data_IF_153425342724
#
_entry.id   IF_153425342724
#
_cell.length_a   1.000
_cell.length_b   1.000
_cell.length_c   1.000
_cell.angle_alpha   90.00
_cell.angle_beta   90.00
_cell.angle_gamma   90.00
#
_symmetry.space_group_name_H-M   'P 1'
#
loop_
_entity.id
_entity.type
_entity.pdbx_description
1 polymer ?
#
# COMPACT_ATOMS: atom_id res chain seq x y z
N UNK A 1 -18.36 -11.20 16.44
CA UNK A 1 -18.88 -11.36 14.84
C UNK A 1 -19.01 -12.72 15.25
N UNK A 2 -20.31 -13.17 14.75
CA UNK A 2 -20.33 -14.75 14.34
C UNK A 2 -20.10 -14.57 13.18
N UNK A 3 -19.87 -16.25 13.02
CA UNK A 3 -19.72 -16.88 11.15
C UNK A 3 -21.07 -16.15 10.79
N UNK A 4 -22.22 -16.45 11.07
CA UNK A 4 -23.38 -16.51 10.40
C UNK A 4 -23.91 -15.26 10.02
N UNK A 5 -23.13 -14.42 10.28
CA UNK A 5 -23.41 -12.62 9.75
C UNK A 5 -22.53 -12.01 8.90
N UNK A 6 -21.76 -13.29 8.71
CA UNK A 6 -20.71 -12.69 7.56
C UNK A 6 -20.92 -13.17 6.30
N UNK A 7 -21.10 -12.50 5.28
CA UNK A 7 -20.94 -13.39 4.24
C UNK A 7 -19.55 -14.27 3.46
N UNK A 8 -19.65 -15.53 4.40
CA UNK A 8 -18.57 -16.14 4.04
C UNK A 8 -18.89 -17.49 3.17
N UNK A 9 -17.85 -17.62 2.30
CA UNK A 9 -17.89 -18.69 1.04
C UNK A 9 -17.15 -19.48 1.33
N UNK A 10 -16.39 -20.43 1.70
CA UNK A 10 -15.11 -21.30 1.33
C UNK A 10 -15.74 -22.17 -0.06
N UNK A 11 -14.41 -22.48 -0.32
CA UNK A 11 -14.44 -23.07 -1.39
C UNK A 11 -13.52 -24.17 -1.42
N UNK A 12 -14.27 -25.55 -1.90
CA UNK A 12 -13.90 -26.87 -2.00
C UNK A 12 -12.03 -26.71 -2.58
N UNK A 13 -12.25 -26.30 -4.18
CA UNK A 13 -10.88 -26.62 -4.50
C UNK A 13 -10.60 -25.19 -5.11
N UNK A 14 -9.03 -25.06 -5.05
CA UNK A 14 -8.24 -23.98 -5.42
C UNK A 14 -8.58 -23.12 -6.65
N UNK A 15 -8.60 -22.56 -6.89
CA UNK A 15 -8.85 -21.48 -8.56
C UNK A 15 -7.93 -21.82 -9.04
N UNK A 16 -7.99 -22.06 -10.59
CA UNK A 16 -6.96 -22.87 -11.45
C UNK A 16 -5.08 -21.76 -11.21
N UNK A 17 -6.20 -20.22 -11.20
CA UNK A 17 -4.91 -19.54 -11.52
C UNK A 17 -3.86 -18.75 -9.72
N UNK A 18 -4.61 -20.08 -8.79
CA UNK A 18 -3.82 -19.99 -7.74
C UNK A 18 -2.49 -21.09 -7.52
N UNK A 19 -1.55 -20.65 -7.67
CA UNK A 19 -0.60 -21.89 -8.10
C UNK A 19 0.53 -21.52 -6.79
N UNK A 20 0.64 -20.28 -5.90
CA UNK A 20 0.80 -20.42 -4.38
C UNK A 20 0.27 -21.12 -3.37
N UNK A 21 0.78 -22.06 -2.55
CA UNK A 21 -0.08 -22.24 -1.16
C UNK A 21 -0.71 -21.31 -0.15
N UNK A 22 -0.09 -20.32 -0.32
CA UNK A 22 -0.78 -19.59 0.44
C UNK A 22 -2.07 -18.65 -0.26
N UNK A 23 -1.90 -18.92 -1.60
CA UNK A 23 -2.83 -17.96 -2.34
C UNK A 23 -4.05 -18.49 -2.52
N UNK A 24 -4.16 -20.05 -2.49
CA UNK A 24 -4.93 -21.41 -2.61
C UNK A 24 -5.66 -21.05 -1.23
N UNK A 25 -4.71 -21.28 0.02
CA UNK A 25 -5.20 -21.20 1.11
C UNK A 25 -6.22 -19.90 1.31
N UNK A 26 -5.45 -18.81 1.27
CA UNK A 26 -6.29 -17.93 1.59
C UNK A 26 -7.96 -17.78 0.69
N UNK A 27 -7.99 -18.24 -0.96
CA UNK A 27 -8.94 -17.85 -1.42
C UNK A 27 -9.71 -18.97 -1.10
N UNK A 28 -9.57 -20.20 -0.94
CA UNK A 28 -10.19 -21.32 -0.32
C UNK A 28 -10.79 -20.92 1.09
N UNK A 29 -10.44 -20.09 1.98
CA UNK A 29 -10.89 -20.16 3.11
C UNK A 29 -11.43 -18.46 2.97
N UNK A 30 -11.48 -17.86 1.90
CA UNK A 30 -12.72 -16.39 1.64
C UNK A 30 -11.98 -15.84 2.55
N UNK A 31 -10.53 -15.79 2.51
CA UNK A 31 -9.95 -14.73 3.38
C UNK A 31 -9.40 -13.51 2.33
N UNK A 32 -9.59 -13.62 1.16
CA UNK A 32 -9.05 -12.84 -0.15
C UNK A 32 -10.25 -13.33 -1.05
N UNK A 33 -10.92 -12.29 -1.55
CA UNK A 33 -11.47 -12.59 -3.00
C UNK A 33 -10.82 -11.88 -4.28
N UNK A 34 -10.81 -12.59 -5.23
CA UNK A 34 -10.42 -11.06 -6.73
C UNK A 34 -11.19 -10.51 -7.50
N UNK A 35 -10.41 -9.15 -7.63
CA UNK A 35 -11.56 -8.46 -8.14
C UNK A 35 -11.20 -8.05 -9.57
N UNK A 36 -9.69 -8.24 -9.88
CA UNK A 36 -9.36 -8.02 -11.06
C UNK A 36 -8.17 -9.03 -11.61
N UNK A 37 -7.26 -9.13 -12.24
CA UNK A 37 -6.08 -9.14 -12.22
C UNK A 37 -5.09 -8.65 -11.40
N UNK A 38 -4.83 -8.94 -10.01
CA UNK A 38 -3.31 -8.53 -9.21
C UNK A 38 -4.62 -7.89 -8.41
N UNK A 39 -5.65 -7.35 -8.35
CA UNK A 39 -6.74 -6.84 -7.96
C UNK A 39 -7.51 -7.92 -6.98
N UNK A 40 -7.13 -7.67 -5.19
CA UNK A 40 -7.85 -8.62 -4.17
C UNK A 40 -8.50 -7.65 -3.28
N UNK A 41 -9.64 -8.10 -3.07
CA UNK A 41 -10.74 -7.49 -1.53
C UNK A 41 -10.16 -8.69 -0.78
N UNK A 42 -9.84 -7.93 0.78
CA UNK A 42 -9.57 -8.61 1.82
C UNK A 42 -11.15 -8.73 2.60
N UNK A 43 -11.43 -10.26 2.44
CA UNK A 43 -12.63 -10.61 3.53
C UNK A 43 -12.44 -10.22 5.19
N UNK A 44 -13.41 -10.16 5.39
CA UNK A 44 -13.67 -9.86 6.65
C UNK A 44 -12.14 -10.60 7.70
N UNK A 45 -12.15 -11.90 7.76
CA UNK A 45 -11.33 -12.71 8.28
C UNK A 45 -10.15 -12.60 7.97
N UNK A 46 -9.93 -12.13 6.76
CA UNK A 46 -8.56 -11.90 6.15
C UNK A 46 -8.02 -10.38 6.64
N UNK A 47 -8.95 -9.65 6.64
CA UNK A 47 -8.78 -8.43 7.18
C UNK A 47 -8.27 -8.39 8.62
N UNK A 48 -8.55 -9.24 9.65
CA UNK A 48 -8.56 -9.52 10.65
C UNK A 48 -7.12 -10.20 10.81
N UNK A 49 -6.33 -11.07 10.05
CA UNK A 49 -5.50 -12.17 10.11
C UNK A 49 -3.93 -10.65 9.16
N UNK A 50 -4.59 -10.11 8.56
CA UNK A 50 -3.94 -8.69 7.87
C UNK A 50 -3.60 -7.73 9.37
N UNK A 51 -4.52 -7.00 10.15
CA UNK A 51 -4.43 -6.50 10.89
C UNK A 51 -3.64 -6.53 12.33
N UNK A 52 -3.79 -7.97 12.25
CA UNK A 52 -2.92 -8.98 13.50
C UNK A 52 -1.42 -8.72 13.28
N UNK A 53 -0.82 -8.64 11.71
CA UNK A 53 0.04 -8.88 11.42
C UNK A 53 0.95 -7.63 10.98
N UNK A 54 -0.22 -6.73 10.77
CA UNK A 54 -0.01 -5.16 10.81
C UNK A 54 0.58 -4.74 12.57
N UNK A 55 -0.27 -5.08 13.23
CA UNK A 55 0.24 -4.69 15.05
C UNK A 55 1.49 -5.09 14.82
N UNK A 56 1.80 -6.29 14.86
CA UNK A 56 2.86 -6.77 15.33
C UNK A 56 4.23 -6.07 14.34
N UNK A 57 4.04 -5.48 13.20
CA UNK A 57 5.30 -5.15 12.15
C UNK A 57 5.44 -3.68 12.66
N UNK A 58 4.01 -3.33 13.40
CA UNK A 58 4.20 -1.45 13.46
C UNK A 58 4.73 -1.52 15.27
N UNK A 59 4.52 -2.52 15.85
CA UNK A 59 5.08 -2.37 17.36
C UNK A 59 6.65 -2.56 17.30
N UNK A 60 7.68 -3.68 16.59
CA UNK A 60 8.64 -3.61 15.84
C UNK A 60 9.23 -2.12 15.37
N UNK A 61 8.60 -2.12 14.59
CA UNK A 61 9.05 -1.31 13.96
C UNK A 61 9.26 0.46 14.54
N UNK A 62 8.43 0.59 15.44
CA UNK A 62 8.13 1.91 16.65
C UNK A 62 8.97 1.83 17.90
N UNK A 63 9.62 0.53 18.42
CA UNK A 63 10.06 0.38 19.44
C UNK A 63 11.87 0.41 18.71
N UNK A 64 11.89 0.74 17.77
CA UNK A 64 13.21 1.15 16.95
C UNK A 64 13.39 2.53 16.80
N UNK A 65 11.97 4.02 17.56
CA UNK A 65 11.93 5.07 17.68
C UNK A 65 11.41 5.12 16.51
N UNK A 66 11.11 4.45 15.24
CA UNK A 66 10.47 5.00 14.17
C UNK A 66 8.92 5.71 14.39
N UNK A 67 9.00 6.36 13.48
CA UNK A 67 7.26 7.48 13.44
C UNK A 67 6.37 7.07 12.22
N UNK A 68 5.16 6.62 12.50
CA UNK A 68 4.66 6.01 11.14
C UNK A 68 3.99 7.35 10.89
N UNK A 69 4.13 7.80 9.33
CA UNK A 69 3.19 8.51 8.50
C UNK A 69 2.08 7.79 7.64
N UNK A 70 1.53 8.47 6.99
CA UNK A 70 0.37 8.27 6.30
C UNK A 70 0.57 8.68 4.84
N UNK A 71 1.18 9.00 3.79
CA UNK A 71 1.17 9.81 2.88
C UNK A 71 -0.25 9.68 1.92
N UNK A 72 -0.62 10.14 1.08
CA UNK A 72 -1.28 10.23 0.09
C UNK A 72 -1.23 8.62 -0.91
N UNK A 73 -2.20 8.01 -1.52
CA UNK A 73 -2.14 7.13 -2.70
C UNK A 73 -1.86 8.12 -3.68
N UNK A 74 -2.46 8.95 -4.16
CA UNK A 74 -2.58 10.18 -4.89
C UNK A 74 -1.87 10.90 -4.89
N UNK A 75 -0.39 11.24 -5.45
CA UNK A 75 0.40 12.55 -5.51
C UNK A 75 0.15 13.33 -6.87
N UNK A 76 1.22 14.60 -6.61
CA UNK A 76 1.19 15.49 -7.49
C UNK A 76 2.04 15.26 -8.34
N UNK A 77 2.20 14.62 -10.15
CA UNK A 77 3.20 14.39 -11.17
C UNK A 77 4.15 15.23 -10.88
N UNK A 78 4.37 16.69 -10.30
CA UNK A 78 5.31 17.40 -9.97
C UNK A 78 6.83 17.03 -9.09
N UNK A 79 6.36 16.46 -8.50
CA UNK A 79 7.40 15.50 -7.03
C UNK A 79 8.02 14.28 -7.77
N UNK A 80 7.30 13.85 -8.64
CA UNK A 80 8.12 12.97 -9.85
C UNK A 80 8.82 13.25 -10.61
N UNK A 81 8.47 14.39 -11.43
CA UNK A 81 9.53 15.00 -12.44
C UNK A 81 10.73 15.89 -11.43
N UNK A 82 10.36 16.49 -10.83
CA UNK A 82 11.29 16.93 -9.90
C UNK A 82 12.88 16.16 -9.36
N UNK A 83 12.58 14.81 -9.34
CA UNK A 83 13.34 13.60 -9.11
C UNK A 83 14.15 13.05 -9.93
N UNK A 84 13.07 13.37 -11.64
CA UNK A 84 14.20 12.72 -12.65
C UNK A 84 12.86 11.48 -12.89
N UNK A 85 12.33 11.18 -12.13
CA UNK A 85 11.62 9.57 -11.51
C UNK A 85 10.32 9.57 -12.63
N UNK A 86 9.53 10.52 -12.93
CA UNK A 86 8.77 10.38 -13.82
C UNK A 86 9.04 9.73 -15.73
N UNK A 87 10.41 9.87 -15.30
CA UNK A 87 10.79 9.26 -16.93
C UNK A 87 11.02 7.73 -16.67
N UNK A 88 11.94 7.62 -15.51
CA UNK A 88 12.46 6.03 -15.16
C UNK A 88 11.64 5.18 -14.71
N UNK A 89 10.61 5.69 -14.29
CA UNK A 89 9.84 4.83 -13.73
C UNK A 89 8.50 4.88 -14.56
N UNK A 90 8.36 5.02 -15.91
CA UNK A 90 6.80 5.96 -16.59
C UNK A 90 6.46 4.39 -17.06
N UNK A 91 6.59 3.33 -17.19
CA UNK A 91 5.65 2.55 -17.69
C UNK A 91 5.14 1.59 -16.00
N UNK A 92 5.94 1.94 -15.40
CA UNK A 92 5.09 1.13 -13.83
C UNK A 92 4.74 1.96 -12.81
N UNK A 93 4.32 3.32 -13.31
CA UNK A 93 3.55 4.07 -12.69
C UNK A 93 2.43 4.71 -13.39
N UNK A 94 0.92 4.09 -12.53
CA UNK A 94 -0.51 4.19 -12.84
C UNK A 94 -0.56 6.39 -13.26
N UNK A 95 -0.36 6.76 -14.14
CA UNK A 95 -0.51 7.96 -14.37
C UNK A 95 -1.89 8.67 -14.59
N UNK A 96 -2.44 9.72 -14.16
CA UNK A 96 -3.67 10.16 -14.36
C UNK A 96 -3.61 11.26 -14.12
N UNK A 97 -4.92 11.95 -14.81
CA UNK A 97 -4.85 13.52 -15.00
C UNK A 97 -6.28 14.28 -14.04
N UNK A 98 -6.00 15.11 -13.59
CA UNK A 98 -7.55 15.56 -12.48
C UNK A 98 -7.68 16.81 -13.24
N UNK A 99 -9.40 17.10 -12.99
CA UNK A 99 -10.41 18.19 -13.79
C UNK A 99 -9.87 19.35 -14.06
N UNK A 100 -8.51 19.50 -13.50
CA UNK A 100 -7.31 20.78 -14.05
C UNK A 100 -6.44 20.37 -14.63
N UNK A 101 -6.23 19.32 -15.22
CA UNK A 101 -4.92 18.67 -16.22
C UNK A 101 -3.60 18.81 -15.72
N UNK A 102 -3.67 18.82 -13.97
CA UNK A 102 -2.68 18.17 -13.99
C UNK A 102 -2.38 16.86 -13.49
N UNK A 103 -1.08 16.93 -13.65
CA UNK A 103 -0.62 15.10 -13.70
C UNK A 103 -0.65 14.99 -12.32
N UNK A 104 -1.20 13.16 -12.11
CA UNK A 104 -1.27 12.83 -11.13
C UNK A 104 -0.87 11.30 -10.90
N UNK A 105 0.12 10.64 -10.15
CA UNK A 105 0.12 9.41 -9.96
C UNK A 105 -0.25 8.53 -8.73
N UNK A 106 -0.52 7.25 -9.04
CA UNK A 106 -0.60 6.31 -8.17
C UNK A 106 0.51 5.88 -7.54
N UNK A 107 0.62 6.27 -6.30
CA UNK A 107 2.12 6.12 -6.03
C UNK A 107 2.60 4.55 -6.03
N UNK A 108 3.60 4.67 -6.82
CA UNK A 108 4.35 3.10 -6.89
C UNK A 108 5.08 2.90 -5.47
N UNK A 109 5.62 4.08 -5.37
CA UNK A 109 6.44 4.27 -3.51
C UNK A 109 6.20 5.50 -3.28
N UNK A 110 6.71 5.67 -2.07
CA UNK A 110 6.28 7.63 -1.40
C UNK A 110 7.62 8.37 -1.06
N UNK A 111 9.00 7.73 -1.69
CA UNK A 111 10.09 8.57 -1.17
C UNK A 111 9.82 9.77 -1.63
N UNK A 112 9.21 10.25 -2.66
CA UNK A 112 9.41 11.49 -3.48
C UNK A 112 7.88 12.24 -2.64
N UNK A 113 6.92 11.99 -1.75
CA UNK A 113 6.06 12.30 -1.32
C UNK A 113 6.61 12.91 0.55
N UNK A 114 7.53 11.91 1.19
CA UNK A 114 8.32 11.88 2.37
C UNK A 114 9.20 13.13 2.38
N UNK A 115 9.90 13.13 1.13
CA UNK A 115 10.77 14.21 0.73
C UNK A 115 10.73 15.53 0.61
N UNK A 116 9.38 15.72 -0.03
CA UNK A 116 8.53 16.76 -0.55
C UNK A 116 7.73 17.29 1.25
N UNK A 117 7.10 16.35 1.96
CA UNK A 117 6.76 16.66 3.40
C UNK A 117 7.77 17.39 4.26
N UNK A 118 9.31 16.50 4.63
CA UNK A 118 10.21 16.79 4.95
C UNK A 118 10.78 17.70 4.58
N UNK A 119 10.85 18.39 3.50
CA UNK A 119 11.38 20.18 3.00
C UNK A 119 10.78 21.02 3.54
N UNK A 120 9.07 20.57 3.93
CA UNK A 120 8.53 21.67 3.97
C UNK A 120 8.43 21.99 5.90
N UNK A 121 9.18 20.60 6.82
CA UNK A 121 9.01 21.06 7.64
C UNK A 121 10.53 20.64 8.06
N UNK A 122 11.47 20.84 7.96
CA UNK A 122 12.67 20.74 8.30
C UNK A 122 13.40 22.03 7.99
N UNK A 123 14.11 22.73 8.61
CA UNK A 123 14.85 24.13 8.84
C UNK A 123 16.01 24.41 9.46
N UNK A 124 16.78 22.63 9.81
CA UNK A 124 18.29 22.36 10.69
C UNK A 124 18.56 21.05 10.63
N UNK A 125 19.78 20.66 9.72
CA UNK A 125 20.44 19.83 10.19
C UNK A 125 20.18 19.15 11.56
N UNK A 126 20.02 19.91 12.50
CA UNK A 126 19.84 19.29 13.99
C UNK A 126 19.08 18.71 14.65
N UNK A 127 17.82 18.79 13.07
CA UNK A 127 16.39 17.93 13.47
C UNK A 127 16.76 16.48 13.00
N UNK A 128 17.89 16.14 12.33
CA UNK A 128 18.07 14.77 11.46
C UNK A 128 18.90 14.06 12.63
N UNK A 129 19.14 13.01 12.88
CA UNK A 129 18.32 12.01 12.37
C UNK A 129 16.82 11.76 12.40
N UNK A 130 15.76 11.74 11.27
CA UNK A 130 14.24 11.40 11.19
C UNK A 130 13.94 9.84 11.02
N UNK A 131 13.77 9.17 11.48
CA UNK A 131 13.18 7.68 11.27
C UNK A 131 11.71 7.69 11.35
N UNK A 132 11.24 7.32 9.77
CA UNK A 132 9.88 7.46 9.88
C UNK A 132 9.54 5.86 8.72
N UNK A 133 8.29 5.56 8.80
CA UNK A 133 7.64 4.39 7.87
C UNK A 133 6.48 4.45 7.89
N UNK A 134 6.00 3.66 6.63
CA UNK A 134 4.70 3.47 6.22
C UNK A 134 3.95 2.32 6.28
N UNK A 135 2.69 2.15 6.50
CA UNK A 135 2.08 0.77 6.30
C UNK A 135 0.61 1.29 5.00
N UNK A 136 1.32 1.49 3.97
CA UNK A 136 0.38 1.95 2.92
C UNK A 136 0.16 1.34 0.89
N UNK A 137 -0.89 1.11 0.58
CA UNK A 137 -0.99 0.07 -0.76
C UNK A 137 -0.09 1.33 -1.91
N UNK A 138 0.56 0.43 -2.47
CA UNK A 138 0.95 0.45 -3.44
C UNK A 138 0.76 0.04 -4.62
N UNK A 139 0.76 1.06 -5.53
CA UNK A 139 0.35 0.07 -7.34
C UNK A 139 1.73 0.92 -8.19
N UNK A 140 1.81 -0.92 -8.70
CA UNK A 140 2.65 -0.68 -9.96
C UNK A 140 2.32 -1.83 -11.01
N UNK A 141 2.56 -1.74 -12.34
CA UNK A 141 1.90 -2.26 -13.13
C UNK A 141 3.01 -2.97 -13.66
#
# INVERSE_FOLDING_TARGET
MKTSQIPFRTLRDSPSEAIISSHQLMMRADLIRKLGNGLYTYMPLGLRAYRKLEKIIKEEIEASGAMEFKPTVIVPGDIWKESGRWETMGPQMLKAQNRQQQDMVVSPTAEEAYTAIMRQGLTSYKQLPINCYQINTKYRD
#
